data_IF_194286096778
#
_entry.id   IF_194286096778
#
_cell.length_a   1.000
_cell.length_b   1.000
_cell.length_c   1.000
_cell.angle_alpha   90.00
_cell.angle_beta   90.00
_cell.angle_gamma   90.00
#
_symmetry.space_group_name_H-M   'P 1'
#
loop_
_entity.id
_entity.type
_entity.pdbx_description
1 polymer ?
#
# COMPACT_ATOMS: atom_id res chain seq x y z
N UNK A 1 21.97 -1.08 -18.26
CA UNK A 1 20.34 -0.12 -17.49
C UNK A 1 20.76 -0.29 -16.17
N UNK A 2 20.66 1.14 -15.67
CA UNK A 2 20.96 0.96 -14.48
C UNK A 2 20.11 0.26 -13.04
N UNK A 3 20.41 -0.06 -12.12
CA UNK A 3 19.58 -0.64 -10.91
C UNK A 3 18.63 -0.24 -10.22
N UNK A 4 17.39 -0.99 -10.58
CA UNK A 4 16.67 -0.60 -9.92
C UNK A 4 16.57 -0.17 -8.34
N UNK A 5 16.57 1.02 -7.59
CA UNK A 5 16.77 1.01 -6.66
C UNK A 5 15.17 1.33 -5.96
N UNK A 6 14.11 1.89 -6.34
CA UNK A 6 12.54 1.75 -5.85
C UNK A 6 11.59 1.20 -6.97
N UNK A 7 10.82 0.08 -6.42
CA UNK A 7 9.79 -0.65 -6.85
C UNK A 7 8.49 -0.12 -6.40
N UNK A 8 7.71 1.14 -6.99
CA UNK A 8 6.08 1.49 -6.39
C UNK A 8 5.15 0.72 -7.81
N UNK A 9 4.20 0.50 -6.25
CA UNK A 9 3.36 -0.31 -6.97
C UNK A 9 1.69 0.30 -6.80
N UNK A 10 1.15 -0.19 -7.65
CA UNK A 10 -0.20 1.21 -7.82
C UNK A 10 -1.59 -0.38 -8.03
N UNK A 11 -2.12 -1.02 -6.83
CA UNK A 11 -2.96 -1.79 -6.82
C UNK A 11 -4.49 -1.12 -7.49
N UNK A 12 -4.96 -1.65 -8.33
CA UNK A 12 -5.93 -1.01 -8.50
C UNK A 12 -7.16 -2.27 -9.16
N UNK A 13 -7.99 -1.90 -9.37
CA UNK A 13 -9.89 -2.82 -9.56
C UNK A 13 -10.79 -1.82 -9.97
N UNK A 14 -11.27 -1.42 -11.12
CA UNK A 14 -12.34 -0.77 -11.92
C UNK A 14 -11.99 0.73 -11.52
N UNK A 15 -11.03 1.24 -11.32
CA UNK A 15 -11.07 2.62 -11.71
C UNK A 15 -9.86 3.26 -12.34
N UNK A 16 -10.22 2.87 -14.17
CA UNK A 16 -9.51 3.45 -14.76
C UNK A 16 -9.15 5.71 -14.90
N UNK A 17 -10.37 5.78 -13.79
CA UNK A 17 -10.36 7.36 -13.71
C UNK A 17 -9.49 7.85 -12.59
N UNK A 18 -9.05 7.16 -12.13
CA UNK A 18 -7.75 7.04 -10.99
C UNK A 18 -6.36 6.82 -11.67
N UNK A 19 -6.15 5.88 -12.57
CA UNK A 19 -5.27 5.65 -12.91
C UNK A 19 -4.56 6.22 -14.11
N UNK A 20 -5.39 6.97 -14.97
CA UNK A 20 -4.74 8.46 -15.67
C UNK A 20 -4.37 9.63 -14.95
N UNK A 21 -4.49 9.78 -13.68
CA UNK A 21 -4.12 10.62 -12.36
C UNK A 21 -3.05 9.93 -12.17
N UNK A 22 -3.34 9.03 -11.48
CA UNK A 22 -1.94 8.03 -10.75
C UNK A 22 -0.74 8.09 -11.24
N UNK A 23 -0.82 7.49 -12.27
CA UNK A 23 0.49 6.87 -13.47
C UNK A 23 1.49 8.18 -13.63
N UNK A 24 0.39 9.04 -14.07
CA UNK A 24 1.49 10.60 -14.29
C UNK A 24 2.23 11.25 -13.32
N UNK A 25 1.56 11.34 -11.98
CA UNK A 25 1.74 11.75 -10.73
C UNK A 25 2.79 11.00 -9.69
N UNK A 26 2.79 9.56 -10.26
CA UNK A 26 3.23 8.69 -9.67
C UNK A 26 4.85 8.77 -10.43
N UNK A 27 4.93 9.15 -12.01
CA UNK A 27 6.54 8.81 -12.50
C UNK A 27 7.52 9.71 -12.74
N UNK A 28 6.17 11.34 -12.49
CA UNK A 28 6.96 12.22 -11.77
C UNK A 28 7.71 12.68 -10.28
N UNK A 29 7.17 12.13 -9.54
CA UNK A 29 7.16 11.82 -8.01
C UNK A 29 8.56 11.20 -7.72
N UNK A 30 8.68 9.88 -8.91
CA UNK A 30 9.18 8.80 -8.41
C UNK A 30 10.69 9.19 -9.26
N UNK A 31 10.76 10.14 -10.66
CA UNK A 31 11.56 10.61 -11.04
C UNK A 31 12.49 11.84 -10.38
N UNK A 32 11.78 12.19 -9.26
CA UNK A 32 12.69 13.06 -8.28
C UNK A 32 13.32 12.51 -7.33
N UNK A 33 12.72 11.04 -6.81
CA UNK A 33 13.25 10.90 -5.43
C UNK A 33 14.11 9.58 -6.17
N UNK A 34 14.45 8.89 -7.08
CA UNK A 34 15.21 7.89 -7.48
C UNK A 34 15.39 8.50 -9.27
N UNK A 35 15.78 9.71 -9.49
CA UNK A 35 16.34 9.87 -11.23
C UNK A 35 16.75 8.19 -12.39
N UNK A 36 15.96 7.97 -12.60
CA UNK A 36 16.25 7.08 -13.34
C UNK A 36 16.51 5.54 -12.80
N UNK A 37 15.68 5.41 -12.28
CA UNK A 37 16.20 3.82 -10.85
C UNK A 37 15.18 3.54 -10.61
N UNK A 38 13.81 3.34 -10.71
CA UNK A 38 12.88 3.30 -10.58
C UNK A 38 12.12 2.31 -11.41
N UNK A 39 10.50 1.71 -11.09
CA UNK A 39 9.67 0.96 -11.60
C UNK A 39 8.27 1.17 -11.21
N UNK A 40 7.39 1.04 -12.09
CA UNK A 40 6.14 1.38 -11.71
C UNK A 40 5.45 0.08 -11.97
N UNK A 41 4.74 -0.42 -11.19
CA UNK A 41 4.24 -1.57 -11.14
C UNK A 41 2.57 -0.98 -11.09
N UNK A 42 1.52 -1.52 -11.81
CA UNK A 42 0.73 -1.30 -11.52
C UNK A 42 -0.10 -3.07 -11.53
N UNK A 43 -0.53 -3.18 -10.50
CA UNK A 43 -1.09 -4.21 -10.03
C UNK A 43 -2.42 -4.71 -10.46
N UNK A 44 -3.09 -4.39 -11.39
CA UNK A 44 -4.61 -4.78 -11.98
C UNK A 44 -4.81 -6.46 -11.63
N UNK A 45 -6.25 -6.33 -10.85
CA UNK A 45 -6.57 -7.20 -10.41
C UNK A 45 -8.52 -7.76 -11.20
N UNK A 46 -8.31 -7.90 -12.12
CA UNK A 46 -9.09 -8.34 -12.98
C UNK A 46 -10.55 -7.11 -13.37
N UNK A 47 -9.70 -6.00 -13.55
CA UNK A 47 -10.50 -5.23 -14.20
C UNK A 47 -11.65 -5.49 -15.25
N UNK A 48 -12.74 -4.71 -15.51
CA UNK A 48 -13.50 -4.55 -16.59
C UNK A 48 -13.92 -3.27 -17.30
N UNK A 49 -13.44 -2.11 -16.45
CA UNK A 49 -13.96 -0.84 -16.89
C UNK A 49 -12.64 -0.71 -18.12
N UNK A 50 -11.78 -0.97 -18.54
CA UNK A 50 -10.50 -0.78 -19.14
C UNK A 50 -9.19 -0.05 -18.75
N UNK A 51 -9.17 -0.66 -17.70
CA UNK A 51 -7.63 -0.26 -16.99
C UNK A 51 -6.67 -0.96 -17.49
N UNK A 52 -6.49 -2.34 -17.53
CA UNK A 52 -5.73 -3.12 -18.14
C UNK A 52 -5.14 -2.68 -19.19
N UNK A 53 -6.32 -2.20 -20.94
CA UNK A 53 -6.14 -1.75 -21.87
C UNK A 53 -5.27 -0.63 -21.45
N UNK A 54 -5.74 0.38 -21.14
CA UNK A 54 -5.30 1.44 -20.52
C UNK A 54 -3.32 1.41 -20.24
N UNK A 55 -3.16 0.63 -19.38
CA UNK A 55 -1.72 0.26 -19.00
C UNK A 55 -0.65 -0.10 -19.54
N UNK A 56 -1.83 -1.07 -20.45
CA UNK A 56 -0.85 -1.80 -21.77
C UNK A 56 -0.09 -0.97 -22.77
N UNK A 57 -1.28 0.03 -22.98
CA UNK A 57 -0.90 1.39 -23.93
C UNK A 57 0.22 2.11 -22.98
N UNK A 58 0.40 2.21 -22.17
CA UNK A 58 1.50 3.07 -20.99
C UNK A 58 2.57 2.28 -21.20
N UNK A 59 3.03 1.01 -20.72
CA UNK A 59 3.89 -0.13 -20.79
C UNK A 59 4.92 -0.09 -22.23
N UNK A 60 3.92 0.58 -23.48
CA UNK A 60 3.94 0.07 -24.77
C UNK A 60 5.21 1.74 -25.01
N UNK A 61 4.56 2.36 -23.99
CA UNK A 61 5.51 4.16 -24.72
C UNK A 61 6.37 3.95 -23.14
N UNK A 62 6.28 3.75 -22.19
CA UNK A 62 7.10 4.01 -21.26
C UNK A 62 8.03 2.70 -20.30
N UNK A 63 8.87 2.30 -20.73
CA UNK A 63 9.49 0.55 -20.28
C UNK A 63 9.58 0.84 -18.56
N UNK A 64 9.49 1.79 -17.85
CA UNK A 64 9.64 1.84 -16.53
C UNK A 64 7.89 1.87 -15.85
N UNK A 65 6.57 1.28 -16.53
CA UNK A 65 5.66 1.20 -16.58
C UNK A 65 5.65 -0.44 -16.38
N UNK A 66 5.49 -0.66 -15.87
CA UNK A 66 4.59 -2.85 -15.89
C UNK A 66 3.19 -2.94 -15.46
N UNK A 67 2.45 -3.76 -16.46
CA UNK A 67 1.28 -4.20 -16.05
C UNK A 67 1.17 -5.33 -15.52
N UNK A 68 0.89 -5.72 -14.31
CA UNK A 68 0.41 -6.75 -13.81
C UNK A 68 -0.77 -7.32 -13.41
N UNK A 69 -1.17 -7.30 -14.70
CA UNK A 69 -2.45 -8.29 -14.58
C UNK A 69 -3.15 -10.15 -14.50
N UNK A 70 -4.27 -9.86 -14.11
CA UNK A 70 -5.20 -11.08 -13.24
C UNK A 70 -7.04 -10.60 -13.87
N UNK A 71 -6.53 -12.06 -14.93
CA UNK A 71 -7.91 -12.56 -15.50
C UNK A 71 -8.86 -12.61 -14.52
N UNK A 72 -9.24 -12.66 -13.05
CA UNK A 72 -9.83 -12.83 -12.25
C UNK A 72 -9.37 -11.85 -10.97
N UNK A 73 -10.51 -11.11 -10.38
CA UNK A 73 -10.41 -10.07 -9.30
C UNK A 73 -9.63 -11.52 -7.73
N UNK A 74 -8.66 -11.53 -7.59
CA UNK A 74 -7.79 -11.95 -6.93
C UNK A 74 -7.80 -11.63 -5.11
N UNK A 75 -8.07 -9.87 -5.10
CA UNK A 75 -8.18 -9.12 -4.01
C UNK A 75 -7.20 -8.70 -3.98
N UNK A 76 -7.10 -7.63 -3.19
CA UNK A 76 -6.07 -6.29 -2.76
C UNK A 76 -4.25 -6.87 -2.24
N UNK A 77 -4.38 -7.82 -1.26
CA UNK A 77 -3.41 -8.29 -1.11
C UNK A 77 -3.08 -9.42 -1.83
N UNK A 78 -3.74 -9.98 -2.42
CA UNK A 78 -2.57 -11.20 -3.44
C UNK A 78 -2.24 -10.04 -3.99
N UNK A 79 -3.07 -9.38 -5.04
CA UNK A 79 -2.70 -8.09 -6.01
C UNK A 79 -1.10 -7.56 -5.73
N UNK A 80 -1.15 -7.00 -4.34
CA UNK A 80 0.24 -6.69 -3.63
C UNK A 80 1.25 -7.63 -3.45
N UNK A 81 1.36 -8.91 -3.59
CA UNK A 81 1.90 -10.06 -3.03
C UNK A 81 2.22 -10.73 -4.09
N UNK A 82 1.70 -10.90 -5.16
CA UNK A 82 2.13 -10.36 -6.61
C UNK A 82 3.47 -9.65 -7.29
N UNK A 83 2.73 -8.54 -7.05
CA UNK A 83 3.62 -6.83 -7.09
C UNK A 83 4.55 -7.16 -6.90
N UNK A 84 4.48 -7.67 -5.37
CA UNK A 84 6.18 -7.32 -4.17
C UNK A 84 6.78 -8.28 -5.13
N UNK A 85 6.84 -9.53 -5.09
CA UNK A 85 7.05 -10.72 -5.23
C UNK A 85 8.06 -10.32 -7.33
N UNK A 86 7.55 -9.86 -7.93
CA UNK A 86 7.98 -9.40 -9.07
C UNK A 86 8.53 -8.33 -9.36
N UNK A 87 8.41 -7.07 -7.58
CA UNK A 87 9.26 -5.83 -8.08
C UNK A 87 10.80 -6.50 -8.08
N UNK A 88 11.45 -5.33 -8.66
CA UNK A 88 13.31 -5.51 -8.93
C UNK A 88 13.74 -4.49 -8.05
N UNK A 89 13.07 -3.77 -7.21
CA UNK A 89 13.77 -2.72 -6.60
C UNK A 89 14.66 -3.23 -4.98
N UNK A 90 15.64 -2.81 -4.20
CA UNK A 90 15.56 -2.73 -3.21
C UNK A 90 14.96 -2.60 -2.22
N UNK A 91 14.14 -1.06 -2.41
CA UNK A 91 13.22 -0.91 -1.77
C UNK A 91 11.66 -1.02 -2.83
N UNK A 92 10.50 -1.28 -1.96
CA UNK A 92 9.17 -1.65 -2.59
C UNK A 92 8.27 -0.64 -1.91
N UNK A 93 7.60 0.17 -2.70
CA UNK A 93 6.61 0.98 -1.94
C UNK A 93 4.85 0.88 -2.73
N UNK A 94 4.21 0.77 -1.97
CA UNK A 94 2.88 0.93 -2.26
C UNK A 94 2.19 2.35 -1.76
N UNK A 95 0.88 2.64 -2.85
CA UNK A 95 0.06 3.60 -2.29
C UNK A 95 -1.45 3.90 -2.90
N UNK A 96 -1.94 3.83 -2.47
CA UNK A 96 -3.83 3.78 -3.24
C UNK A 96 -3.83 4.33 -4.45
N UNK A 97 -4.35 4.19 -5.50
CA UNK A 97 -4.37 4.57 -6.65
C UNK A 97 -5.40 5.82 -6.97
N UNK A 98 -6.06 6.07 -5.79
CA UNK A 98 -6.89 7.22 -5.55
C UNK A 98 -6.03 8.57 -4.90
N UNK A 99 -4.60 7.68 -4.51
CA UNK A 99 -3.76 9.23 -4.21
C UNK A 99 -4.15 9.98 -3.25
N UNK A 100 -4.87 9.50 -2.36
CA UNK A 100 -5.61 9.77 -0.92
C UNK A 100 -4.72 10.04 0.10
N UNK A 101 -3.84 9.61 0.13
CA UNK A 101 -2.59 10.40 0.72
C UNK A 101 -1.33 11.09 -0.07
N UNK A 102 -0.99 11.85 0.35
CA UNK A 102 -0.57 13.14 -0.46
C UNK A 102 1.40 12.63 -0.38
N UNK A 103 1.18 12.88 -2.17
CA UNK A 103 2.45 12.25 -2.57
C UNK A 103 3.53 12.72 -2.26
N UNK A 104 3.49 14.13 -1.52
CA UNK A 104 4.93 15.17 -1.15
C UNK A 104 5.63 14.00 -0.08
N UNK A 105 5.15 13.00 0.75
CA UNK A 105 5.32 12.11 1.62
C UNK A 105 6.08 11.19 1.43
N UNK A 106 5.59 10.84 -0.13
CA UNK A 106 6.28 9.79 -0.70
C UNK A 106 8.17 9.17 -0.43
N UNK A 107 8.84 10.70 -0.60
CA UNK A 107 10.22 10.88 -0.78
C UNK A 107 10.66 10.23 0.71
N UNK A 108 9.90 11.30 2.07
CA UNK A 108 9.97 10.57 3.40
C UNK A 108 9.85 9.01 3.61
N UNK A 109 8.87 8.79 3.18
CA UNK A 109 8.56 7.18 3.55
C UNK A 109 9.90 6.43 2.65
N UNK A 110 9.96 6.69 1.68
CA UNK A 110 11.72 5.45 1.07
C UNK A 110 12.78 6.60 1.55
N UNK A 111 12.69 7.22 2.29
CA UNK A 111 13.55 7.82 2.83
C UNK A 111 14.41 7.38 4.01
N UNK A 112 13.09 6.89 4.49
CA UNK A 112 12.87 5.81 5.96
C UNK A 112 13.41 4.63 5.87
N UNK A 113 13.33 3.89 4.56
CA UNK A 113 13.61 2.63 4.50
C UNK A 113 15.26 2.66 4.18
N UNK A 114 15.56 4.26 3.43
CA UNK A 114 17.26 4.10 3.16
C UNK A 114 18.31 4.64 4.42
N UNK A 115 17.47 4.95 5.67
CA UNK A 115 17.76 5.13 6.88
C UNK A 115 18.00 3.76 7.23
N UNK A 116 17.60 2.73 7.21
CA UNK A 116 17.40 1.54 7.62
C UNK A 116 16.16 1.04 8.51
N UNK A 117 15.72 1.64 8.47
CA UNK A 117 13.87 0.62 8.63
C UNK A 117 13.47 0.31 7.56
N UNK A 118 13.13 -1.32 8.64
CA UNK A 118 12.84 -2.22 7.17
C UNK A 118 11.29 -2.13 6.68
N UNK A 119 10.78 -1.48 7.36
CA UNK A 119 9.54 -0.67 6.65
C UNK A 119 9.25 1.02 7.70
N UNK A 120 8.49 1.24 6.56
CA UNK A 120 7.90 2.48 6.49
C UNK A 120 6.96 2.35 6.13
N UNK A 121 5.74 3.19 6.85
CA UNK A 121 4.40 3.34 6.48
C UNK A 121 3.52 5.16 7.29
N UNK A 122 2.65 5.51 6.65
CA UNK A 122 1.72 6.64 6.50
C UNK A 122 1.15 6.07 7.57
N UNK A 123 0.56 7.18 8.53
CA UNK A 123 -0.53 7.29 9.48
C UNK A 123 -1.08 8.17 9.67
N UNK A 124 -2.15 8.35 9.76
CA UNK A 124 -3.61 8.91 9.97
C UNK A 124 -3.54 9.45 11.66
N UNK A 125 -3.17 8.53 12.12
CA UNK A 125 -3.83 8.82 13.70
C UNK A 125 -2.64 9.65 14.40
N UNK A 126 -1.33 9.86 13.47
CA UNK A 126 -0.60 11.02 14.40
C UNK A 126 -0.67 12.12 14.47
N UNK A 127 -0.46 12.88 15.66
CA UNK A 127 -1.16 14.00 16.18
C UNK A 127 -0.19 15.37 14.96
N UNK A 128 0.80 15.13 14.49
CA UNK A 128 0.67 16.15 12.95
C UNK A 128 0.20 15.62 11.62
N UNK A 129 -0.78 14.93 11.70
CA UNK A 129 -1.13 14.35 10.40
C UNK A 129 -2.46 15.15 10.31
N UNK A 130 -2.94 15.53 8.84
CA UNK A 130 -4.20 16.17 8.54
C UNK A 130 -4.81 15.47 7.74
N UNK A 131 -6.01 15.31 8.76
CA UNK A 131 -6.77 14.61 7.65
C UNK A 131 -8.17 15.04 6.92
N UNK A 132 -8.51 15.33 6.09
CA UNK A 132 -10.55 15.29 5.60
C UNK A 132 -11.01 14.09 5.66
N UNK A 133 -11.95 13.72 6.35
CA UNK A 133 -12.99 12.71 6.21
C UNK A 133 -14.35 12.96 7.20
N UNK A 134 -15.08 12.52 6.67
CA UNK A 134 -16.15 12.56 7.65
C UNK A 134 -16.30 11.77 9.15
N UNK A 135 -16.84 12.30 10.32
CA UNK A 135 -16.19 12.15 11.86
C UNK A 135 -17.03 10.69 12.05
N UNK A 136 -17.56 10.01 11.31
CA UNK A 136 -17.94 8.69 11.62
C UNK A 136 -16.79 7.27 11.45
N UNK A 137 -16.40 7.61 10.23
CA UNK A 137 -15.46 6.96 9.73
C UNK A 137 -14.16 7.15 10.15
N UNK A 138 -13.52 8.43 11.16
CA UNK A 138 -12.68 8.76 11.99
C UNK A 138 -12.75 7.75 13.25
N UNK A 139 -13.78 7.36 13.73
CA UNK A 139 -14.70 7.08 14.74
C UNK A 139 -14.35 5.33 14.57
N UNK A 140 -15.09 4.99 13.68
CA UNK A 140 -14.52 3.81 13.23
C UNK A 140 -13.16 2.99 12.97
N UNK A 141 -12.54 3.98 12.56
CA UNK A 141 -10.66 3.85 12.42
C UNK A 141 -9.88 3.96 13.54
N UNK A 142 -10.39 4.63 14.34
CA UNK A 142 -9.89 4.64 15.53
C UNK A 142 -10.23 3.46 16.55
N UNK A 143 -11.43 3.28 16.79
CA UNK A 143 -11.73 1.98 17.31
C UNK A 143 -11.03 0.91 16.82
N UNK A 144 -10.99 0.38 15.24
CA UNK A 144 -10.89 -0.04 14.70
C UNK A 144 -9.24 -1.01 15.31
N UNK A 145 -8.57 0.21 14.91
CA UNK A 145 -6.84 0.87 15.68
C UNK A 145 -6.65 0.28 17.23
N UNK A 146 -7.55 0.98 17.95
CA UNK A 146 -7.33 0.45 19.18
C UNK A 146 -7.62 -1.09 19.08
N UNK A 147 -8.43 -2.25 18.76
CA UNK A 147 -8.62 -3.13 18.73
C UNK A 147 -7.63 -3.95 18.21
N UNK A 148 -7.16 -3.32 17.30
CA UNK A 148 -5.58 -4.50 17.17
C UNK A 148 -4.30 -4.06 17.20
N UNK A 149 -4.26 -3.05 18.31
CA UNK A 149 -3.08 -2.76 19.48
C UNK A 149 -3.90 -3.22 20.53
N UNK A 150 -4.91 -3.78 21.15
CA UNK A 150 -4.81 -4.55 22.39
C UNK A 150 -5.14 -6.09 22.12
N UNK A 151 -5.61 -6.03 21.29
CA UNK A 151 -5.60 -7.98 20.94
C UNK A 151 -4.46 -8.63 20.62
N UNK A 152 -4.11 -7.90 19.52
CA UNK A 152 -2.93 -8.32 18.96
C UNK A 152 -1.65 -7.66 19.33
N UNK A 153 -1.28 -6.52 20.18
CA UNK A 153 -0.15 -6.24 20.99
C UNK A 153 0.42 -5.34 19.95
N UNK A 154 -0.40 -4.41 19.55
CA UNK A 154 0.75 -3.89 17.86
C UNK A 154 0.96 -2.53 19.07
N UNK A 155 2.33 -1.60 18.48
CA UNK A 155 2.50 -0.34 19.22
C UNK A 155 2.35 0.47 18.18
N UNK A 156 1.72 0.45 16.95
CA UNK A 156 1.67 1.36 15.60
C UNK A 156 0.06 2.06 15.88
N UNK A 157 -0.13 3.27 15.75
CA UNK A 157 -1.20 4.04 15.19
C UNK A 157 -1.76 3.44 14.42
N UNK A 158 -1.39 3.32 12.88
CA UNK A 158 -2.35 2.99 12.02
C UNK A 158 -2.55 1.80 11.17
N UNK A 159 -3.07 1.02 10.75
CA UNK A 159 -2.47 -0.02 10.61
C UNK A 159 -3.10 -0.20 8.90
N UNK A 160 -4.17 0.08 8.87
CA UNK A 160 -5.16 0.59 7.40
C UNK A 160 -4.87 1.75 6.38
N UNK A 161 -3.54 2.37 6.87
CA UNK A 161 -3.35 3.42 5.70
C UNK A 161 -2.56 2.58 4.20
N UNK A 162 -3.44 2.90 3.40
CA UNK A 162 -2.50 2.51 2.50
C UNK A 162 -1.71 3.55 1.26
N UNK A 163 -0.36 3.63 2.03
CA UNK A 163 0.67 3.86 2.14
C UNK A 163 2.16 3.44 2.75
N UNK A 164 2.33 2.63 1.99
CA UNK A 164 3.78 1.80 2.89
C UNK A 164 5.16 1.82 1.91
N UNK A 165 6.15 1.73 2.75
CA UNK A 165 7.46 1.30 2.17
C UNK A 165 8.06 -0.28 3.06
N UNK A 166 8.81 -1.04 2.24
CA UNK A 166 9.39 -2.01 2.47
C UNK A 166 10.89 -2.43 2.12
N UNK A 167 12.10 -2.71 2.89
CA UNK A 167 12.98 -3.31 2.40
C UNK A 167 12.70 -4.28 1.99
N UNK A 168 13.13 -4.91 0.42
CA UNK A 168 12.34 -6.12 0.12
C UNK A 168 12.38 -6.87 0.41
N UNK A 169 14.46 -7.14 0.74
CA UNK A 169 14.73 -8.40 1.32
C UNK A 169 14.09 -8.69 2.93
N UNK A 170 13.69 -7.79 3.79
CA UNK A 170 12.57 -8.25 4.87
C UNK A 170 11.34 -8.51 4.65
N UNK A 171 10.81 -7.89 3.08
CA UNK A 171 9.42 -8.07 3.09
C UNK A 171 8.93 -9.46 2.55
N UNK A 172 10.06 -10.22 1.78
CA UNK A 172 9.81 -11.53 0.66
C UNK A 172 9.82 -12.52 1.54
N UNK A 173 10.43 -12.75 2.59
CA UNK A 173 10.53 -13.94 3.63
C UNK A 173 9.01 -13.73 4.62
N UNK A 174 8.67 -12.69 4.58
CA UNK A 174 7.46 -12.44 5.77
C UNK A 174 5.98 -12.59 4.74
N UNK A 175 6.23 -12.73 3.12
CA UNK A 175 4.76 -12.75 2.48
C UNK A 175 4.15 -14.06 2.51
N UNK A 176 4.90 -15.28 2.61
CA UNK A 176 4.76 -16.16 2.63
C UNK A 176 3.55 -16.81 4.06
N UNK A 177 3.68 -15.68 5.12
CA UNK A 177 2.69 -15.80 6.26
C UNK A 177 2.20 -14.44 6.23
N UNK A 178 1.80 -14.26 5.15
CA UNK A 178 0.68 -13.52 5.05
C UNK A 178 -0.43 -13.84 4.16
N UNK A 179 -1.79 -14.08 4.82
CA UNK A 179 -3.01 -14.81 4.11
C UNK A 179 -3.59 -13.88 4.15
N UNK A 180 -3.90 -12.78 4.36
CA UNK A 180 -5.01 -11.96 4.31
C UNK A 180 -4.88 -11.16 2.38
N UNK A 181 -6.74 -11.70 2.03
CA UNK A 181 -6.61 -11.06 0.53
C UNK A 181 -7.02 -9.82 -0.06
N UNK A 182 -7.26 -9.41 1.61
CA UNK A 182 -8.70 -7.78 0.96
C UNK A 182 -8.08 -6.65 2.62
N UNK A 183 -8.44 -6.19 2.57
CA UNK A 183 -8.10 -4.84 3.49
C UNK A 183 -7.39 -5.68 5.04
N UNK A 184 -7.65 -6.57 5.16
CA UNK A 184 -6.91 -7.21 6.54
C UNK A 184 -5.11 -7.06 6.40
N UNK A 185 -5.22 -6.88 4.82
CA UNK A 185 -3.48 -7.48 4.76
C UNK A 185 -2.42 -6.21 5.29
N UNK A 186 -2.92 -5.54 4.90
CA UNK A 186 -1.99 -4.14 6.14
C UNK A 186 -2.36 -4.04 7.12
N UNK A 187 -3.03 -5.01 8.09
CA UNK A 187 -2.82 -5.33 9.28
C UNK A 187 -2.16 -6.87 9.44
N UNK A 188 -2.13 -7.05 8.80
CA UNK A 188 -1.68 -8.57 9.28
C UNK A 188 0.55 -8.69 9.23
N UNK A 189 0.32 -7.81 8.11
CA UNK A 189 2.02 -7.63 7.31
C UNK A 189 2.64 -6.90 8.30
N UNK A 190 1.95 -5.60 8.96
CA UNK A 190 2.46 -5.16 9.83
C UNK A 190 3.11 -5.72 11.35
N UNK A 191 1.64 -6.16 11.69
CA UNK A 191 1.71 -7.08 13.11
C UNK A 191 2.96 -8.20 12.86
N UNK A 192 2.81 -9.29 11.99
CA UNK A 192 4.08 -10.22 12.00
C UNK A 192 5.19 -9.53 11.62
N UNK A 193 5.80 -8.64 11.09
CA UNK A 193 6.37 -7.82 10.86
C UNK A 193 7.18 -7.05 12.36
N UNK A 194 6.29 -6.57 13.19
CA UNK A 194 6.37 -6.39 14.56
C UNK A 194 6.92 -7.71 15.10
N UNK A 195 5.87 -8.72 15.08
CA UNK A 195 6.13 -9.93 15.88
C UNK A 195 8.26 -10.54 15.59
N UNK A 196 8.93 -10.10 14.42
CA UNK A 196 9.78 -10.57 14.00
C UNK A 196 10.70 -9.31 14.72
N UNK A 197 10.42 -8.31 15.30
CA UNK A 197 11.33 -7.08 15.63
C UNK A 197 11.50 -6.41 14.49
N UNK A 198 10.89 -6.30 13.38
CA UNK A 198 11.71 -5.49 12.47
C UNK A 198 10.87 -3.96 12.77
N UNK A 199 12.01 -3.11 12.71
CA UNK A 199 12.22 -1.56 12.43
C UNK A 199 11.08 -0.56 11.68
N UNK A 200 10.07 -0.56 12.52
CA UNK A 200 8.74 -0.12 11.84
C UNK A 200 9.02 1.68 12.17
N UNK A 201 8.95 2.09 10.91
CA UNK A 201 8.51 3.96 11.29
C UNK A 201 7.30 4.23 10.62
N UNK A 202 6.37 4.79 11.87
CA UNK A 202 5.38 5.46 11.17
C UNK A 202 5.68 7.30 11.10
N UNK A 203 4.94 7.44 9.70
CA UNK A 203 5.29 9.27 9.48
C UNK A 203 3.82 9.53 9.47
N UNK A 204 3.84 11.12 9.77
CA UNK A 204 2.37 11.35 9.77
C UNK A 204 2.38 11.72 8.17
N UNK A 205 1.22 11.92 7.88
CA UNK A 205 0.74 12.15 6.25
C UNK A 205 -0.79 13.16 6.51
N UNK A 206 -1.11 13.84 4.99
CA UNK A 206 -2.32 14.50 4.77
C UNK A 206 -2.36 13.65 3.64
N UNK A 207 -3.98 13.12 4.18
CA UNK A 207 -4.66 12.62 3.65
C UNK A 207 -6.35 12.83 3.54
N UNK A 208 -6.48 12.89 2.22
CA UNK A 208 -8.17 13.36 1.94
C UNK A 208 -8.75 11.93 1.73
N UNK A 209 -10.22 11.94 1.99
CA UNK A 209 -11.07 10.84 1.69
C UNK A 209 -11.23 11.72 -0.15
N UNK A 210 -11.09 10.02 -0.65
CA UNK A 210 -11.74 10.00 -1.97
C UNK A 210 -12.93 10.28 -1.85
N UNK A 211 -13.67 10.15 -3.07
CA UNK A 211 -15.21 9.94 -3.76
C UNK A 211 -15.70 8.06 -4.00
N UNK A 212 -16.20 7.76 -2.95
CA UNK A 212 -17.04 6.30 -2.45
C UNK A 212 -15.69 5.94 -1.59
N UNK A 213 -16.56 5.32 -1.40
CA UNK A 213 -15.91 4.14 -0.22
C UNK A 213 -16.26 2.62 -0.66
N UNK A 214 -14.93 1.50 -0.99
CA UNK A 214 -15.17 0.31 -1.35
C UNK A 214 -15.69 -0.20 0.11
N UNK A 215 -15.18 -0.11 1.17
CA UNK A 215 -15.54 -0.60 2.50
C UNK A 215 -16.42 -0.92 2.49
N UNK A 216 -16.95 -2.88 2.92
CA UNK A 216 -18.80 -2.87 3.09
C UNK A 216 -18.93 -3.44 4.76
N UNK A 217 -19.99 -3.18 5.10
CA UNK A 217 -20.05 -4.07 6.48
C UNK A 217 -19.76 -5.21 7.05
N UNK A 218 -19.69 -6.02 6.18
CA UNK A 218 -18.64 -7.46 5.57
C UNK A 218 -18.00 -7.43 6.04
N UNK A 219 -16.82 -6.64 5.57
CA UNK A 219 -15.23 -6.32 5.33
C UNK A 219 -14.88 -5.97 6.89
N UNK A 220 -16.18 -5.41 7.60
CA UNK A 220 -15.95 -5.31 8.56
C UNK A 220 -16.02 -6.07 10.07
N UNK A 221 -16.86 -6.97 9.53
CA UNK A 221 -16.95 -8.27 10.59
C UNK A 221 -15.70 -8.80 9.90
N UNK A 222 -15.69 -9.44 8.60
CA UNK A 222 -14.43 -10.46 8.17
C UNK A 222 -12.85 -9.70 9.28
N UNK A 223 -12.53 -8.56 8.75
CA UNK A 223 -11.44 -7.66 9.35
C UNK A 223 -11.67 -8.37 11.30
N UNK A 224 -12.68 -8.15 12.03
CA UNK A 224 -12.96 -8.37 13.19
C UNK A 224 -12.20 -9.65 13.40
N UNK A 225 -12.74 -10.82 12.41
CA UNK A 225 -12.63 -12.57 12.63
C UNK A 225 -11.09 -12.63 11.97
N UNK A 226 -10.85 -11.52 11.42
CA UNK A 226 -9.08 -12.15 10.81
C UNK A 226 -8.43 -11.67 12.10
N UNK A 227 -8.22 -10.74 13.08
CA UNK A 227 -8.16 -10.18 14.44
C UNK A 227 -8.02 -11.67 15.27
N UNK A 228 -8.85 -12.19 15.30
CA UNK A 228 -8.80 -13.12 16.35
C UNK A 228 -8.19 -14.07 15.82
N UNK A 229 -8.45 -14.59 14.48
CA UNK A 229 -7.00 -15.22 13.52
C UNK A 229 -5.88 -15.50 13.66
N UNK A 230 -5.44 -14.05 13.92
CA UNK A 230 -3.79 -13.79 13.68
C UNK A 230 -3.54 -13.57 15.01
N UNK A 231 -4.49 -13.57 16.70
CA UNK A 231 -3.91 -13.70 18.08
C UNK A 231 -3.67 -15.37 18.15
N UNK A 232 -4.15 -16.02 17.63
CA UNK A 232 -3.90 -17.50 17.95
C UNK A 232 -2.33 -17.93 16.93
#
# INVERSE_FOLDING_TARGET
MAEIEVSAVLPVYNDLAALRIAIPRSLETLEEIAPGRFELIVAEDGSTDGSADFVREYEARDPRVRLLHADERLGRGRALNRAFAAARGSIVCYYDVDLATDMQHLAELIGSVREGYDIATGSRLLPESTITRSGGREIASRGYNMLVRLILRSRLHDHQCGFKAFRRGRLLPLLPSVTADHWFWDTEVLVRAQRKDYRIREIPVRWRQGEGTTVRAKDVVEMGSAIMHLWW
#
